data_IF_643844545063
#
_entry.id   IF_643844545063
#
_cell.length_a   1.000
_cell.length_b   1.000
_cell.length_c   1.000
_cell.angle_alpha   90.00
_cell.angle_beta   90.00
_cell.angle_gamma   90.00
#
_symmetry.space_group_name_H-M   'P 1'
#
loop_
_entity.id
_entity.type
_entity.pdbx_description
1 polymer ?
#
# COMPACT_ATOMS: atom_id res chain seq x y z
N UNK A 1 6.30 88.92 -24.75
CA UNK A 1 5.80 87.97 -23.48
C UNK A 1 5.21 86.94 -24.31
N UNK A 2 6.01 85.33 -24.35
CA UNK A 2 6.40 84.77 -23.67
C UNK A 2 5.24 83.58 -23.59
N UNK A 3 5.28 82.16 -24.34
CA UNK A 3 6.38 81.85 -24.22
C UNK A 3 6.31 80.28 -24.83
N UNK A 4 7.25 79.41 -25.22
CA UNK A 4 7.59 78.29 -25.60
C UNK A 4 6.92 77.38 -26.66
N UNK A 5 7.28 76.61 -27.54
CA UNK A 5 8.41 75.39 -27.54
C UNK A 5 7.85 74.39 -26.81
N UNK A 6 7.64 72.88 -27.00
CA UNK A 6 8.83 72.53 -28.17
C UNK A 6 7.84 70.53 -27.85
N UNK A 7 7.76 70.15 -28.90
CA UNK A 7 8.46 68.84 -29.22
C UNK A 7 8.24 67.29 -27.72
N UNK A 8 7.38 66.27 -28.05
CA UNK A 8 8.22 65.09 -28.56
C UNK A 8 7.77 63.71 -28.13
N UNK A 9 7.13 62.71 -29.03
CA UNK A 9 7.40 61.55 -28.69
C UNK A 9 7.10 60.92 -27.35
N UNK A 10 6.65 59.32 -27.44
CA UNK A 10 6.46 58.10 -27.40
C UNK A 10 6.80 58.19 -25.79
N UNK A 11 5.68 57.45 -25.35
CA UNK A 11 6.19 56.16 -24.50
C UNK A 11 4.64 54.81 -24.18
N UNK A 12 5.41 54.08 -24.26
CA UNK A 12 5.06 52.58 -24.01
C UNK A 12 4.02 52.68 -22.97
N UNK A 13 2.60 52.05 -23.85
CA UNK A 13 1.31 51.38 -22.88
C UNK A 13 1.67 50.07 -22.41
N UNK A 14 2.74 49.81 -21.41
CA UNK A 14 2.42 48.79 -20.07
C UNK A 14 0.77 48.58 -19.80
N UNK A 15 0.18 47.37 -20.17
CA UNK A 15 -0.30 46.73 -18.99
C UNK A 15 0.11 46.98 -17.92
N UNK A 16 -0.04 47.47 -16.72
CA UNK A 16 -0.15 47.06 -15.46
C UNK A 16 -1.46 46.52 -15.30
N UNK A 17 -1.52 45.30 -15.23
CA UNK A 17 -2.73 44.56 -14.19
C UNK A 17 -2.11 44.41 -12.87
N UNK A 18 -2.59 45.23 -12.32
CA UNK A 18 -3.18 45.65 -10.83
C UNK A 18 -3.36 44.38 -9.90
N UNK A 19 -1.65 43.43 -9.41
CA UNK A 19 -2.18 42.74 -8.39
C UNK A 19 -3.30 43.50 -6.88
N UNK A 20 -4.22 42.96 -7.21
CA UNK A 20 -5.06 43.83 -5.47
C UNK A 20 -5.31 42.58 -4.72
N UNK A 21 -4.11 42.41 -3.61
CA UNK A 21 -4.04 41.88 -2.65
C UNK A 21 -5.84 42.57 -1.76
N UNK A 22 -5.86 40.91 -1.94
CA UNK A 22 -7.51 41.28 -0.97
C UNK A 22 -7.29 40.63 0.61
N UNK A 23 -7.41 41.52 1.35
CA UNK A 23 -7.40 41.19 2.52
C UNK A 23 -8.65 39.78 3.17
N UNK A 24 -7.80 39.15 3.99
CA UNK A 24 -8.21 37.93 4.48
C UNK A 24 -9.54 37.98 5.06
N UNK A 25 -10.80 37.94 4.64
CA UNK A 25 -12.36 37.95 5.39
C UNK A 25 -12.21 36.50 6.70
N UNK A 26 -12.28 37.13 7.62
CA UNK A 26 -12.06 36.09 8.81
C UNK A 26 -13.44 35.23 8.63
N UNK A 27 -13.03 34.09 8.78
CA UNK A 27 -13.72 32.41 7.60
C UNK A 27 -15.27 32.32 8.72
N UNK A 28 -16.16 33.23 8.45
CA UNK A 28 -17.63 32.78 8.65
C UNK A 28 -18.34 31.79 7.84
N UNK A 29 -18.75 30.92 8.57
CA UNK A 29 -19.55 30.27 8.55
C UNK A 29 -20.59 30.30 6.98
N UNK A 30 -20.07 30.70 5.70
CA UNK A 30 -21.23 30.83 4.54
C UNK A 30 -21.53 29.64 4.45
N UNK A 31 -23.45 29.59 4.59
CA UNK A 31 -24.16 28.83 4.16
C UNK A 31 -23.83 28.75 2.47
N UNK A 32 -23.03 27.92 1.99
CA UNK A 32 -23.27 28.19 0.16
C UNK A 32 -24.80 27.59 -0.01
N UNK A 33 -25.54 28.22 -0.94
CA UNK A 33 -27.00 28.24 -1.43
C UNK A 33 -26.15 27.65 -3.04
N UNK A 34 -26.56 26.15 -3.35
CA UNK A 34 -25.74 25.28 -4.50
C UNK A 34 -26.40 26.17 -5.86
N UNK A 35 -27.55 26.49 -5.74
CA UNK A 35 -28.47 26.73 -6.83
C UNK A 35 -28.21 27.97 -8.20
N UNK A 36 -27.02 29.20 -7.94
CA UNK A 36 -27.05 30.06 -9.03
C UNK A 36 -25.40 30.18 -9.43
N UNK A 37 -24.87 28.88 -9.73
CA UNK A 37 -23.48 29.33 -10.48
C UNK A 37 -23.57 28.39 -11.27
N UNK A 38 -24.45 27.91 -12.06
CA UNK A 38 -24.24 27.14 -13.59
C UNK A 38 -24.79 28.10 -14.80
N UNK A 39 -23.84 28.75 -15.16
CA UNK A 39 -24.23 29.07 -16.45
C UNK A 39 -24.31 27.43 -17.65
N UNK A 40 -25.48 27.37 -18.38
CA UNK A 40 -25.38 26.35 -19.08
C UNK A 40 -24.31 26.26 -20.21
N UNK A 41 -23.29 25.06 -19.93
CA UNK A 41 -22.69 24.75 -21.17
C UNK A 41 -21.74 23.00 -21.24
N UNK A 42 -22.10 22.98 -22.48
CA UNK A 42 -22.39 21.40 -22.56
C UNK A 42 -21.30 20.28 -22.25
N UNK A 43 -21.59 19.43 -22.14
CA UNK A 43 -21.56 17.81 -21.47
C UNK A 43 -20.10 18.11 -20.74
N UNK A 44 -19.93 17.80 -19.40
CA UNK A 44 -19.04 17.21 -18.71
C UNK A 44 -19.27 15.79 -18.78
N UNK A 45 -18.08 15.09 -19.13
CA UNK A 45 -18.23 13.58 -19.55
C UNK A 45 -18.75 12.65 -18.29
N UNK A 46 -19.19 11.91 -18.26
CA UNK A 46 -19.72 10.88 -17.37
C UNK A 46 -19.34 10.63 -16.26
N UNK A 47 -17.95 10.57 -15.96
CA UNK A 47 -16.75 9.72 -15.65
C UNK A 47 -16.21 11.15 -14.55
N UNK A 48 -16.46 12.43 -14.82
CA UNK A 48 -15.90 13.43 -14.02
C UNK A 48 -16.99 13.78 -12.68
N UNK A 49 -18.31 12.95 -12.88
CA UNK A 49 -18.83 12.76 -11.37
C UNK A 49 -18.51 12.36 -10.34
N UNK A 50 -17.92 12.66 -8.88
CA UNK A 50 -17.84 11.52 -7.82
C UNK A 50 -19.05 10.89 -8.03
N UNK A 51 -18.20 9.53 -8.32
CA UNK A 51 -19.55 8.54 -8.11
C UNK A 51 -20.23 8.69 -6.53
N UNK A 52 -21.56 8.64 -7.08
CA UNK A 52 -22.60 9.81 -5.46
C UNK A 52 -22.75 8.54 -4.61
N UNK A 53 -22.01 8.67 -3.47
CA UNK A 53 -22.70 8.18 -2.30
C UNK A 53 -23.07 9.36 -1.33
N UNK A 54 -24.14 10.35 -1.70
CA UNK A 54 -25.14 11.10 -0.65
C UNK A 54 -23.71 11.88 0.06
N UNK A 55 -23.06 13.33 -0.23
CA UNK A 55 -23.05 14.34 0.41
C UNK A 55 -24.20 15.22 0.85
N UNK A 56 -25.23 14.47 1.45
CA UNK A 56 -26.53 15.02 1.77
C UNK A 56 -25.90 15.71 2.96
N UNK A 57 -26.68 16.72 3.37
CA UNK A 57 -26.58 17.32 4.85
C UNK A 57 -27.00 17.15 5.67
N UNK A 58 -26.41 16.07 6.77
CA UNK A 58 -26.83 15.74 8.19
C UNK A 58 -26.28 14.41 8.06
N UNK A 59 -24.93 14.23 9.23
CA UNK A 59 -24.37 12.94 9.88
C UNK A 59 -24.79 11.82 8.71
N UNK A 60 -24.18 12.24 7.59
CA UNK A 60 -23.99 10.81 5.95
C UNK A 60 -22.38 10.80 6.06
N UNK A 61 -22.36 9.17 6.73
CA UNK A 61 -21.05 8.82 5.82
C UNK A 61 -20.92 8.81 4.31
N UNK A 62 -19.57 9.70 4.01
CA UNK A 62 -19.46 9.82 2.52
C UNK A 62 -18.22 8.48 2.24
N UNK A 63 -17.61 8.36 1.01
CA UNK A 63 -17.21 7.93 0.45
C UNK A 63 -16.20 7.53 1.00
N UNK A 64 -15.00 8.42 1.17
CA UNK A 64 -14.08 8.05 2.29
C UNK A 64 -13.94 7.35 3.56
N UNK A 65 -15.06 7.81 4.18
CA UNK A 65 -15.59 7.16 5.05
C UNK A 65 -15.32 5.37 5.31
N UNK A 66 -16.43 4.97 4.34
CA UNK A 66 -16.58 3.70 3.89
C UNK A 66 -15.25 3.04 3.61
N UNK A 67 -14.71 4.02 2.85
CA UNK A 67 -13.35 2.74 1.82
C UNK A 67 -11.99 2.94 2.93
N UNK A 68 -12.07 3.96 3.89
CA UNK A 68 -11.47 3.74 5.40
C UNK A 68 -11.77 3.16 5.90
N UNK A 69 -12.75 2.21 6.43
CA UNK A 69 -13.17 1.58 7.38
C UNK A 69 -12.76 0.04 6.57
N UNK A 70 -13.33 -0.48 5.29
CA UNK A 70 -12.85 -1.18 4.29
C UNK A 70 -11.29 -1.63 4.63
N UNK A 71 -10.45 -0.43 4.39
CA UNK A 71 -9.02 -0.49 4.19
C UNK A 71 -8.43 -1.12 5.92
N UNK A 72 -9.13 -0.66 6.89
CA UNK A 72 -8.97 -1.04 8.03
C UNK A 72 -9.44 -2.31 8.93
N UNK A 73 -10.52 -2.39 8.50
CA UNK A 73 -10.97 -4.07 8.91
C UNK A 73 -10.73 -5.14 8.06
N UNK A 74 -10.47 -4.95 6.87
CA UNK A 74 -9.59 -5.85 6.47
C UNK A 74 -8.56 -6.30 6.56
N UNK A 75 -7.36 -5.29 7.45
CA UNK A 75 -6.44 -5.83 7.78
C UNK A 75 -6.19 -6.68 9.14
N UNK A 76 -7.66 -6.54 9.89
CA UNK A 76 -7.68 -8.13 10.75
C UNK A 76 -7.68 -9.24 10.53
N UNK A 77 -8.32 -9.41 9.54
CA UNK A 77 -8.61 -10.63 9.52
C UNK A 77 -6.73 -11.38 8.55
N UNK A 78 -6.01 -9.95 7.74
CA UNK A 78 -4.52 -10.47 7.64
C UNK A 78 -3.81 -10.39 8.90
N UNK A 79 -4.09 -9.64 9.82
CA UNK A 79 -3.19 -9.92 10.90
C UNK A 79 -2.79 -11.27 11.70
N UNK A 80 -4.30 -11.75 11.80
CA UNK A 80 -4.49 -13.29 12.44
C UNK A 80 -4.09 -14.34 11.41
N UNK A 81 -4.01 -14.18 9.95
CA UNK A 81 -3.14 -15.05 9.16
C UNK A 81 -2.16 -14.80 9.55
N UNK A 82 -1.10 -13.65 9.29
CA UNK A 82 0.46 -13.17 9.33
C UNK A 82 0.77 -13.53 10.75
N UNK A 83 -0.24 -14.23 11.76
CA UNK A 83 0.14 -14.57 13.21
C UNK A 83 0.03 -15.84 13.23
N UNK A 84 -0.50 -16.57 12.48
CA UNK A 84 -0.79 -18.03 12.00
C UNK A 84 0.59 -18.58 10.94
N UNK A 85 1.11 -17.28 10.19
CA UNK A 85 1.62 -18.06 9.10
C UNK A 85 3.50 -17.98 9.72
N UNK A 86 3.32 -16.61 10.52
CA UNK A 86 4.62 -16.62 10.85
C UNK A 86 4.74 -17.40 12.31
N UNK A 87 4.04 -18.31 12.86
CA UNK A 87 3.99 -19.44 13.73
C UNK A 87 4.87 -20.33 13.23
N UNK A 88 3.85 -20.83 12.17
CA UNK A 88 3.87 -21.81 10.82
C UNK A 88 5.11 -22.20 10.67
N UNK A 89 5.50 -20.89 9.77
CA UNK A 89 6.72 -20.73 9.09
C UNK A 89 8.23 -20.47 9.48
N UNK A 90 8.38 -19.62 11.08
CA UNK A 90 9.53 -19.42 11.42
C UNK A 90 9.21 -20.16 12.83
N UNK A 91 8.46 -19.43 13.63
CA UNK A 91 8.36 -20.10 15.10
C UNK A 91 8.66 -21.22 15.66
N UNK A 92 8.39 -22.16 15.02
CA UNK A 92 7.75 -23.66 15.10
C UNK A 92 8.99 -24.14 14.46
N UNK A 93 9.69 -23.97 13.43
CA UNK A 93 10.83 -24.32 12.86
C UNK A 93 12.14 -23.77 13.57
N UNK A 94 11.53 -22.28 14.18
CA UNK A 94 13.08 -21.83 15.16
C UNK A 94 12.81 -22.55 16.74
N UNK A 95 11.55 -23.25 16.98
CA UNK A 95 11.81 -24.23 18.67
C UNK A 95 12.24 -25.63 17.93
N UNK A 96 11.81 -26.40 17.15
CA UNK A 96 11.59 -27.39 16.60
C UNK A 96 13.29 -28.05 16.33
N UNK A 97 13.68 -27.37 15.23
CA UNK A 97 15.35 -26.73 14.52
C UNK A 97 15.21 -28.05 13.60
N UNK A 98 13.71 -28.28 13.16
CA UNK A 98 13.99 -29.66 11.98
C UNK A 98 12.52 -28.88 11.35
N UNK A 99 12.97 -29.46 9.69
CA UNK A 99 11.69 -29.10 8.81
C UNK A 99 10.99 -30.13 8.84
N UNK A 100 11.28 -31.62 8.79
CA UNK A 100 10.01 -32.55 8.77
C UNK A 100 9.48 -32.85 10.09
N UNK A 101 9.93 -32.48 11.24
CA UNK A 101 9.03 -31.84 12.45
C UNK A 101 8.03 -30.81 12.50
N UNK A 102 8.79 -29.68 11.88
CA UNK A 102 7.69 -28.80 11.36
C UNK A 102 6.78 -28.55 10.43
N UNK A 103 6.53 -29.50 9.39
CA UNK A 103 6.15 -29.81 8.40
C UNK A 103 4.54 -30.37 9.35
N UNK A 104 4.77 -31.34 10.06
CA UNK A 104 3.50 -32.13 10.74
C UNK A 104 2.06 -30.80 11.45
N UNK A 105 3.33 -29.76 12.24
CA UNK A 105 1.99 -28.73 12.93
C UNK A 105 1.91 -28.04 11.39
N UNK A 106 2.48 -27.89 10.44
CA UNK A 106 2.66 -26.89 9.45
C UNK A 106 0.98 -27.73 8.89
N UNK A 107 0.52 -29.07 8.54
CA UNK A 107 -0.33 -29.82 7.76
C UNK A 107 -1.47 -29.77 8.72
N UNK A 108 -1.64 -29.55 10.03
CA UNK A 108 -2.33 -29.49 11.51
C UNK A 108 -3.16 -28.09 11.59
N UNK A 109 -2.63 -26.84 10.78
CA UNK A 109 -3.10 -25.90 10.89
C UNK A 109 -3.80 -25.42 9.44
N UNK A 110 -3.73 -26.24 8.23
CA UNK A 110 -3.68 -25.69 6.73
C UNK A 110 -5.10 -25.81 6.63
N UNK A 111 -5.69 -26.86 7.36
CA UNK A 111 -7.60 -26.45 7.22
C UNK A 111 -8.19 -25.62 7.42
N UNK A 112 -7.44 -24.80 8.71
CA UNK A 112 -8.03 -23.48 8.89
C UNK A 112 -8.03 -22.39 7.93
N UNK A 113 -6.99 -22.00 7.27
CA UNK A 113 -6.93 -21.33 6.21
C UNK A 113 -6.03 -21.38 5.10
N UNK A 114 -6.11 -22.35 4.38
CA UNK A 114 -5.75 -22.77 3.36
C UNK A 114 -6.54 -23.96 2.92
N UNK A 115 -8.10 -24.00 2.91
CA UNK A 115 -9.04 -24.78 2.68
C UNK A 115 -10.06 -23.55 1.89
N UNK A 116 -11.00 -24.31 0.38
CA UNK A 116 -11.81 -23.24 0.17
C UNK A 116 -12.92 -23.48 1.21
N UNK A 117 -14.09 -22.75 1.30
CA UNK A 117 -13.46 -21.22 1.03
C UNK A 117 -13.07 -20.43 2.13
N UNK A 118 -12.21 -20.48 3.20
CA UNK A 118 -11.44 -20.25 4.12
C UNK A 118 -10.90 -19.49 3.50
N UNK A 119 -9.54 -19.94 2.55
CA UNK A 119 -9.05 -19.13 1.88
C UNK A 119 -8.89 -17.82 1.35
N UNK A 120 -10.15 -17.80 0.69
CA UNK A 120 -10.32 -16.71 -0.16
C UNK A 120 -11.33 -16.14 1.02
N UNK A 121 -12.08 -16.50 1.78
CA UNK A 121 -12.66 -15.66 2.63
C UNK A 121 -11.95 -14.72 3.47
N UNK A 122 -10.78 -15.15 4.09
CA UNK A 122 -9.49 -14.71 4.99
C UNK A 122 -8.18 -14.35 4.65
N UNK A 123 -8.35 -14.75 3.43
CA UNK A 123 -6.83 -14.61 2.94
C UNK A 123 -7.08 -13.43 1.65
N UNK A 124 -7.47 -13.91 0.46
CA UNK A 124 -7.79 -13.46 -0.45
C UNK A 124 -8.88 -12.32 -0.90
N UNK A 125 -9.96 -12.25 -0.36
CA UNK A 125 -10.90 -11.24 -0.22
C UNK A 125 -10.32 -10.11 0.72
N UNK A 126 -9.38 -10.38 1.71
CA UNK A 126 -8.95 -8.97 2.77
C UNK A 126 -8.16 -8.39 2.20
N UNK A 127 -7.06 -9.52 1.48
CA UNK A 127 -5.83 -8.75 0.93
C UNK A 127 -6.24 -7.64 -0.37
N UNK A 128 -7.44 -8.13 -1.27
CA UNK A 128 -7.88 -7.58 -2.04
C UNK A 128 -8.41 -6.03 -1.48
N UNK A 129 -9.44 -6.26 -0.91
CA UNK A 129 -9.90 -4.95 -0.46
C UNK A 129 -9.18 -4.27 0.46
N UNK A 130 -8.13 -4.73 1.17
CA UNK A 130 -7.15 -3.47 1.46
C UNK A 130 -6.34 -2.82 1.13
N UNK A 131 -5.49 -3.84 -0.07
CA UNK A 131 -5.40 -3.11 -1.42
C UNK A 131 -5.61 -2.00 -2.28
N UNK A 132 -7.11 -2.18 -2.93
CA UNK A 132 -8.27 -1.82 -3.31
C UNK A 132 -8.12 -0.19 -3.01
N UNK A 133 -8.97 -0.57 -1.71
CA UNK A 133 -9.23 0.61 -0.67
C UNK A 133 -8.07 2.03 -0.82
N UNK A 134 -6.57 1.10 -0.41
CA UNK A 134 -5.81 2.24 -0.37
C UNK A 134 -5.04 2.74 -1.10
N UNK A 135 -5.66 1.92 -2.33
CA UNK A 135 -4.95 2.96 -3.93
C UNK A 135 -6.24 4.06 -4.02
N UNK A 136 -7.55 3.32 -4.03
CA UNK A 136 -8.92 4.03 -4.37
C UNK A 136 -8.71 5.25 -3.68
N UNK A 137 -8.73 5.57 -2.26
CA UNK A 137 -8.52 6.66 -1.48
C UNK A 137 -7.49 7.37 -1.99
N UNK A 138 -5.80 6.92 -2.32
CA UNK A 138 -5.18 7.96 -2.78
C UNK A 138 -5.44 8.79 -4.00
N UNK A 139 -6.20 7.79 -4.91
CA UNK A 139 -6.58 8.45 -6.26
C UNK A 139 -7.85 9.67 -5.83
N UNK A 140 -8.62 9.56 -5.02
CA UNK A 140 -9.59 9.64 -4.61
C UNK A 140 -9.16 11.57 -4.00
N UNK A 141 -8.47 11.01 -3.01
CA UNK A 141 -7.93 12.20 -2.57
C UNK A 141 -6.93 13.24 -3.42
N UNK A 142 -6.31 12.66 -4.36
CA UNK A 142 -5.96 13.51 -5.34
C UNK A 142 -6.86 14.02 -6.63
N UNK A 143 -8.17 13.34 -6.56
CA UNK A 143 -9.11 14.10 -7.37
C UNK A 143 -9.47 15.45 -6.69
N UNK A 144 -9.80 14.85 -5.27
CA UNK A 144 -10.25 16.25 -4.75
C UNK A 144 -8.95 17.85 -4.55
N UNK A 145 -8.14 16.93 -4.10
CA UNK A 145 -7.07 18.23 -4.50
C UNK A 145 -6.91 18.75 -5.83
N UNK A 146 -7.19 18.12 -7.06
CA UNK A 146 -7.50 18.79 -7.65
C UNK A 146 -8.52 19.91 -8.43
N UNK A 147 -9.92 19.26 -7.65
CA UNK A 147 -10.68 19.91 -7.65
C UNK A 147 -9.99 21.51 -6.94
N UNK A 148 -10.00 21.10 -5.64
CA UNK A 148 -10.08 22.31 -4.80
C UNK A 148 -8.70 23.28 -5.52
N UNK A 149 -7.88 22.94 -5.99
CA UNK A 149 -6.75 23.96 -6.80
C UNK A 149 -7.06 24.48 -8.24
N UNK A 150 -8.46 23.73 -8.62
CA UNK A 150 -8.76 24.44 -10.02
C UNK A 150 -8.00 23.54 -10.82
N UNK A 151 -6.86 22.99 -10.92
CA UNK A 151 -6.14 22.40 -11.87
C UNK A 151 -6.92 21.25 -12.63
N UNK A 152 -8.26 20.20 -12.34
CA UNK A 152 -8.96 19.61 -13.12
C UNK A 152 -9.41 20.04 -14.27
N UNK A 153 -9.30 21.02 -14.65
CA UNK A 153 -9.68 21.72 -16.32
C UNK A 153 -8.17 22.27 -16.67
N UNK A 154 -7.00 21.59 -16.38
CA UNK A 154 -5.52 21.78 -17.14
C UNK A 154 -5.02 20.59 -17.43
N UNK A 155 -4.78 20.53 -19.10
CA UNK A 155 -4.33 19.35 -19.33
C UNK A 155 -2.95 18.76 -18.36
N UNK A 156 -2.83 17.39 -18.71
CA UNK A 156 -1.54 16.80 -17.69
C UNK A 156 0.02 17.53 -17.64
N UNK A 157 -0.13 17.73 -19.15
CA UNK A 157 1.53 18.42 -19.75
C UNK A 157 1.61 19.48 -18.60
N UNK A 158 0.67 20.72 -18.82
CA UNK A 158 0.55 22.19 -17.67
C UNK A 158 0.91 21.28 -16.16
N UNK A 159 0.27 20.66 -16.04
CA UNK A 159 0.36 20.42 -14.53
C UNK A 159 1.59 19.71 -14.16
N UNK A 160 2.23 18.78 -14.56
CA UNK A 160 3.53 18.53 -14.92
C UNK A 160 4.41 19.58 -14.94
N UNK A 161 4.18 20.43 -15.46
CA UNK A 161 5.53 21.43 -16.19
C UNK A 161 5.35 22.78 -14.95
N UNK A 162 4.04 22.71 -14.23
CA UNK A 162 3.80 23.23 -13.28
C UNK A 162 4.42 23.05 -11.85
N UNK A 163 4.83 21.42 -12.17
CA UNK A 163 5.09 20.76 -10.80
C UNK A 163 3.64 20.91 -9.62
N UNK A 164 2.58 20.71 -9.77
CA UNK A 164 1.29 21.33 -9.32
C UNK A 164 1.58 19.60 -8.03
N UNK A 165 1.68 20.42 -6.59
CA UNK A 165 1.43 19.29 -5.64
C UNK A 165 0.16 18.75 -5.53
N UNK A 166 -0.65 18.00 -6.69
CA UNK A 166 -1.54 17.36 -6.33
C UNK A 166 -1.87 15.79 -5.21
N UNK A 167 -0.57 15.16 -5.61
CA UNK A 167 -0.64 13.88 -4.83
C UNK A 167 -0.61 14.03 -3.39
N UNK A 168 -1.23 13.48 -2.81
CA UNK A 168 -1.35 13.62 -1.14
C UNK A 168 0.50 12.40 -0.71
N UNK A 169 0.66 13.37 0.66
CA UNK A 169 1.80 13.02 0.67
C UNK A 169 2.14 11.73 1.31
N UNK A 170 3.40 11.27 0.46
CA UNK A 170 3.61 9.78 0.82
C UNK A 170 4.16 9.41 2.03
N UNK A 171 3.56 8.42 2.64
CA UNK A 171 3.85 8.31 3.81
C UNK A 171 4.98 7.17 3.86
N UNK A 172 5.59 7.17 4.61
CA UNK A 172 6.33 5.09 4.51
C UNK A 172 5.37 4.25 4.95
N UNK A 173 4.14 3.94 5.38
CA UNK A 173 3.50 3.04 5.43
C UNK A 173 2.75 2.83 4.34
N UNK A 174 2.50 3.72 3.17
CA UNK A 174 2.22 3.47 1.94
C UNK A 174 3.14 2.75 0.84
N UNK A 175 4.46 3.35 0.97
CA UNK A 175 5.72 3.25 0.21
C UNK A 175 5.82 1.89 0.18
N UNK A 176 6.06 1.36 1.56
CA UNK A 176 6.26 -0.02 2.11
C UNK A 176 5.18 -0.92 1.29
N UNK A 177 3.67 -0.22 1.49
CA UNK A 177 2.83 -1.26 1.29
C UNK A 177 2.59 -1.54 -0.58
N UNK A 178 3.51 -0.30 -0.96
CA UNK A 178 3.30 -0.84 -2.77
C UNK A 178 4.55 -1.78 -3.16
N UNK A 179 5.84 -1.55 -2.62
CA UNK A 179 6.66 -1.86 -2.77
C UNK A 179 6.60 -3.46 -2.54
N UNK A 180 5.73 -3.90 -1.12
CA UNK A 180 5.33 -5.47 -1.00
C UNK A 180 4.19 -5.48 -1.72
N UNK A 181 3.54 -5.28 -3.05
CA UNK A 181 2.92 -5.97 -3.19
C UNK A 181 3.59 -6.60 -4.59
N UNK A 182 4.70 -6.60 -5.42
CA UNK A 182 4.94 -7.30 -6.03
C UNK A 182 5.73 -8.52 -5.37
N UNK A 183 6.57 -8.22 -4.21
CA UNK A 183 7.15 -9.11 -3.32
C UNK A 183 6.48 -10.28 -2.75
N UNK A 184 4.99 -9.77 -1.98
CA UNK A 184 4.01 -10.98 -1.87
C UNK A 184 2.95 -11.66 -3.02
N UNK A 185 3.14 -10.62 -4.07
CA UNK A 185 2.74 -11.33 -5.33
C UNK A 185 3.61 -12.45 -6.03
N UNK A 186 4.87 -12.43 -5.80
CA UNK A 186 6.42 -13.35 -5.94
C UNK A 186 5.84 -14.51 -4.85
N UNK A 187 5.78 -14.46 -3.66
CA UNK A 187 5.37 -15.55 -2.84
C UNK A 187 4.17 -15.99 -2.67
N UNK A 188 3.30 -15.35 -3.40
CA UNK A 188 1.85 -16.54 -3.80
C UNK A 188 2.12 -16.88 -5.17
N UNK A 189 2.43 -16.01 -6.28
CA UNK A 189 2.74 -17.08 -7.09
C UNK A 189 3.94 -18.15 -7.22
N UNK A 190 5.16 -18.43 -6.35
CA UNK A 190 5.70 -19.99 -6.10
C UNK A 190 4.90 -20.66 -5.29
N UNK A 191 4.49 -20.44 -4.29
CA UNK A 191 3.55 -20.96 -3.50
C UNK A 191 2.48 -21.72 -3.60
N UNK A 192 1.53 -20.74 -4.65
CA UNK A 192 -0.09 -21.15 -4.70
C UNK A 192 -0.43 -21.34 -6.20
N UNK A 193 0.13 -20.35 -6.53
CA UNK A 193 -0.55 -20.29 -8.30
C UNK A 193 0.22 -21.75 -9.19
N UNK A 194 1.75 -21.44 -9.28
CA UNK A 194 2.42 -21.90 -9.66
C UNK A 194 2.14 -23.65 -9.51
N UNK A 195 2.32 -24.37 -8.38
CA UNK A 195 1.72 -25.41 -7.82
C UNK A 195 0.16 -25.97 -8.50
N UNK A 196 -0.69 -24.93 -8.60
CA UNK A 196 -1.75 -25.05 -8.12
C UNK A 196 -2.10 -25.19 -10.41
N UNK A 197 -1.21 -24.57 -10.87
CA UNK A 197 -1.01 -24.82 -12.08
C UNK A 197 -1.12 -26.19 -12.42
N UNK A 198 0.15 -26.62 -11.91
CA UNK A 198 1.27 -27.83 -12.39
C UNK A 198 0.76 -29.11 -11.60
N UNK A 199 0.24 -29.19 -10.71
CA UNK A 199 0.37 -30.16 -9.71
C UNK A 199 -2.04 -30.34 -9.92
N UNK A 200 -2.67 -29.04 -10.40
CA UNK A 200 -4.06 -29.05 -9.83
C UNK A 200 -4.47 -28.88 -8.29
N UNK A 201 -3.10 -28.20 -7.63
CA UNK A 201 -3.34 -27.84 -6.35
C UNK A 201 -2.43 -27.59 -5.39
N UNK A 202 -2.20 -27.08 -4.35
CA UNK A 202 -0.66 -26.95 -3.87
C UNK A 202 -0.78 -27.31 -2.35
N UNK A 203 -1.41 -28.60 -1.96
CA UNK A 203 -1.27 -29.56 -0.49
C UNK A 203 -0.42 -30.29 -0.79
N UNK A 204 0.74 -30.11 -1.52
CA UNK A 204 1.93 -30.64 -1.81
C UNK A 204 3.09 -30.00 -1.35
N UNK A 205 2.55 -27.97 -1.29
CA UNK A 205 3.31 -27.51 -1.15
C UNK A 205 3.57 -26.97 0.68
N UNK A 206 5.24 -27.50 1.09
CA UNK A 206 5.58 -27.31 2.52
C UNK A 206 6.28 -25.98 2.44
N UNK A 207 7.65 -26.37 3.87
CA UNK A 207 8.42 -26.03 4.76
C UNK A 207 9.20 -26.45 3.65
N UNK A 208 9.42 -28.12 3.33
CA UNK A 208 10.30 -28.66 2.23
C UNK A 208 10.46 -28.57 1.27
N UNK A 209 9.82 -27.94 0.14
CA UNK A 209 9.27 -26.98 -0.56
C UNK A 209 9.95 -25.50 -0.64
N UNK A 210 9.67 -24.86 0.09
CA UNK A 210 10.43 -23.48 0.18
C UNK A 210 12.03 -23.44 0.74
N UNK A 211 12.11 -25.00 1.59
CA UNK A 211 13.77 -25.23 1.73
C UNK A 211 14.48 -25.60 0.37
N UNK A 212 13.39 -26.15 -0.49
CA UNK A 212 14.25 -26.74 -1.86
C UNK A 212 14.54 -25.84 -2.69
N UNK A 213 13.49 -24.41 -2.53
CA UNK A 213 13.27 -23.34 -4.05
C UNK A 213 14.79 -22.43 -3.05
N UNK A 214 14.98 -22.52 -1.18
CA UNK A 214 16.42 -21.90 -1.35
C UNK A 214 17.23 -22.06 -1.88
N UNK A 215 17.73 -23.34 -1.41
CA UNK A 215 18.55 -24.50 -2.26
C UNK A 215 18.94 -24.11 -3.43
N UNK A 216 17.84 -24.13 -4.19
CA UNK A 216 18.14 -23.92 -5.79
C UNK A 216 18.39 -22.38 -6.00
N UNK A 217 17.93 -21.40 -5.79
CA UNK A 217 18.21 -19.76 -5.90
C UNK A 217 18.42 -18.95 -4.33
N UNK A 218 19.90 -19.45 -3.75
CA UNK A 218 19.71 -19.19 -2.32
C UNK A 218 19.87 -17.62 -2.58
N UNK A 219 20.80 -17.01 -3.02
CA UNK A 219 20.41 -15.13 -3.36
C UNK A 219 19.40 -14.55 -3.74
N UNK A 220 18.17 -14.56 -5.13
CA UNK A 220 16.79 -14.58 -5.10
C UNK A 220 16.28 -14.22 -4.23
N UNK A 221 16.49 -15.92 -3.62
CA UNK A 221 14.97 -16.05 -2.51
C UNK A 221 15.74 -15.37 -1.26
N UNK A 222 16.64 -15.28 -0.31
CA UNK A 222 17.00 -14.76 0.41
C UNK A 222 17.17 -13.40 0.46
N UNK A 223 17.01 -12.54 -0.92
CA UNK A 223 16.92 -11.34 -0.90
C UNK A 223 15.11 -11.27 -0.95
N UNK A 224 14.11 -11.80 -1.61
CA UNK A 224 12.96 -11.61 -1.92
C UNK A 224 12.44 -11.96 -0.28
N UNK A 225 12.27 -12.95 0.54
CA UNK A 225 12.07 -13.30 1.91
C UNK A 225 12.72 -11.93 2.45
N UNK A 226 14.15 -11.51 2.74
CA UNK A 226 14.54 -10.70 3.85
C UNK A 226 14.05 -8.96 3.25
N UNK A 227 13.82 -8.71 2.02
CA UNK A 227 12.58 -7.64 1.97
C UNK A 227 11.39 -7.81 2.27
N UNK A 228 10.56 -8.46 1.64
CA UNK A 228 9.53 -8.99 2.42
C UNK A 228 8.99 -8.85 3.59
N UNK A 229 9.59 -9.65 3.83
CA UNK A 229 9.91 -10.02 5.90
C UNK A 229 10.17 -8.40 6.49
N UNK A 230 11.18 -7.42 6.08
CA UNK A 230 11.58 -6.29 6.72
C UNK A 230 10.25 -5.18 6.38
N UNK A 231 9.31 -5.15 4.97
CA UNK A 231 8.40 -4.16 4.49
C UNK A 231 7.05 -4.53 5.52
N UNK A 232 6.87 -5.92 5.26
CA UNK A 232 5.69 -6.11 5.95
C UNK A 232 5.97 -6.21 7.69
N UNK A 233 6.92 -6.39 8.43
CA UNK A 233 7.17 -5.94 9.58
C UNK A 233 6.79 -4.21 10.11
N UNK A 234 7.64 -3.53 9.06
CA UNK A 234 7.37 -2.24 9.52
C UNK A 234 6.19 -1.55 8.76
N UNK A 235 5.24 -2.30 7.90
CA UNK A 235 4.34 -1.92 7.34
C UNK A 235 2.87 -2.08 8.61
N UNK A 236 3.17 -3.21 9.54
CA UNK A 236 2.39 -3.66 9.80
C UNK A 236 2.79 -2.69 11.23
N UNK A 237 3.84 -2.33 12.17
CA UNK A 237 4.14 -1.54 12.92
C UNK A 237 3.45 -0.13 12.91
N UNK A 238 3.84 0.58 11.63
CA UNK A 238 3.94 1.60 11.57
C UNK A 238 2.52 2.16 11.15
N UNK A 239 1.53 1.03 10.60
CA UNK A 239 0.30 0.82 10.26
C UNK A 239 -0.51 1.03 11.74
N UNK A 240 0.13 0.16 12.41
CA UNK A 240 -0.73 -0.33 13.65
C UNK A 240 -0.76 1.25 14.69
N UNK A 241 0.62 1.99 14.71
CA UNK A 241 0.97 3.22 15.41
C UNK A 241 0.03 4.33 14.66
N UNK A 242 -0.17 4.55 13.47
CA UNK A 242 -1.15 5.28 12.75
C UNK A 242 -2.86 5.50 12.89
N UNK A 243 -2.89 3.80 13.22
CA UNK A 243 -4.40 3.76 13.48
C UNK A 243 -5.01 4.00 15.11
N UNK A 244 -3.57 4.19 15.55
CA UNK A 244 -3.86 4.30 17.14
C UNK A 244 -3.36 5.59 17.31
N UNK A 245 -3.55 7.00 16.23
CA UNK A 245 -3.11 7.91 16.12
C UNK A 245 -1.07 8.43 17.00
N UNK A 246 -0.20 7.23 17.29
CA UNK A 246 0.92 7.12 18.10
C UNK A 246 1.87 7.86 17.46
N UNK A 247 1.41 8.29 16.10
CA UNK A 247 2.83 8.98 14.89
C UNK A 247 2.87 10.74 15.40
N UNK A 248 4.01 11.02 15.99
CA UNK A 248 3.92 12.59 16.46
C UNK A 248 5.08 13.07 15.38
N UNK A 249 4.43 14.20 14.81
CA UNK A 249 5.25 15.01 13.93
C UNK A 249 6.12 16.09 14.30
N UNK A 250 7.24 16.39 13.27
CA UNK A 250 8.32 17.38 13.95
C UNK A 250 9.60 16.73 14.51
N UNK A 251 10.32 17.65 15.19
CA UNK A 251 11.31 17.16 15.23
C UNK A 251 11.89 17.29 16.70
N UNK A 252 10.92 16.75 17.16
CA UNK A 252 10.60 16.76 19.16
C UNK A 252 11.29 15.76 19.16
N UNK A 253 12.38 15.46 20.69
CA UNK A 253 12.97 14.32 21.23
C UNK A 253 12.05 13.47 21.12
N UNK A 254 10.71 13.64 21.63
CA UNK A 254 9.76 12.74 21.87
C UNK A 254 9.23 12.16 20.45
N UNK A 255 8.93 12.62 19.51
CA UNK A 255 9.30 12.09 18.13
C UNK A 255 9.86 11.65 17.45
N UNK A 256 11.78 12.24 17.64
CA UNK A 256 12.86 10.93 17.49
C UNK A 256 12.60 9.85 18.75
N UNK A 257 11.79 9.76 20.00
CA UNK A 257 12.11 8.38 20.79
C UNK A 257 11.24 7.77 19.94
N UNK A 258 10.24 8.21 19.93
CA UNK A 258 8.70 7.91 18.88
C UNK A 258 9.23 6.34 17.59
N UNK A 259 10.08 7.57 16.55
CA UNK A 259 10.27 7.21 15.53
C UNK A 259 11.41 5.78 16.16
N UNK A 260 12.10 5.94 16.83
CA UNK A 260 13.12 4.53 17.17
C UNK A 260 12.47 3.45 17.34
N UNK A 261 11.57 3.88 18.81
CA UNK A 261 10.19 2.66 19.48
C UNK A 261 9.93 2.02 17.92
N UNK A 262 9.31 2.93 17.42
CA UNK A 262 8.45 1.84 16.05
C UNK A 262 9.39 1.49 15.26
N UNK A 263 10.77 1.70 15.16
CA UNK A 263 12.09 1.01 13.85
C UNK A 263 12.76 -0.30 14.54
N UNK A 264 12.88 0.13 16.37
CA UNK A 264 12.91 -1.18 17.00
C UNK A 264 12.35 -2.43 17.12
N UNK A 265 11.05 -1.92 17.23
CA UNK A 265 9.31 -2.82 17.23
C UNK A 265 9.69 -3.71 15.70
N UNK A 266 9.99 -3.00 14.44
CA UNK A 266 9.57 -3.80 13.49
C UNK A 266 10.65 -4.54 12.72
N UNK A 267 12.38 -4.21 13.35
CA UNK A 267 13.01 -4.93 13.73
C UNK A 267 13.46 -6.12 14.31
N UNK A 268 12.25 -5.97 15.63
CA UNK A 268 13.28 -6.78 16.48
C UNK A 268 11.78 -8.08 15.78
N UNK A 269 10.74 -7.77 15.25
CA UNK A 269 9.60 -8.58 14.32
C UNK A 269 10.08 -9.10 13.06
N UNK A 270 11.22 -8.29 12.57
CA UNK A 270 11.73 -8.84 11.38
C UNK A 270 12.69 -9.98 11.76
N UNK A 271 13.71 -10.13 12.85
CA UNK A 271 14.55 -10.37 13.14
C UNK A 271 13.98 -11.96 13.51
N UNK A 272 12.94 -12.07 14.64
CA UNK A 272 12.24 -13.28 14.82
C UNK A 272 12.18 -13.84 13.69
N UNK A 273 11.13 -13.44 12.98
CA UNK A 273 11.20 -13.84 11.82
C UNK A 273 11.97 -14.44 10.65
N UNK A 274 12.88 -13.68 10.62
CA UNK A 274 13.91 -14.09 9.59
C UNK A 274 15.17 -15.07 9.91
N UNK A 275 15.14 -15.32 11.58
CA UNK A 275 16.02 -16.64 12.33
C UNK A 275 15.41 -17.36 12.36
N UNK A 276 13.92 -17.81 12.35
CA UNK A 276 13.23 -19.07 11.66
C UNK A 276 12.99 -19.31 10.31
N UNK A 277 12.30 -18.13 9.90
CA UNK A 277 11.90 -18.49 7.89
C UNK A 277 13.26 -19.03 7.07
N UNK A 278 14.58 -18.03 7.85
CA UNK A 278 15.78 -18.12 6.46
C UNK A 278 16.58 -18.89 7.00
N UNK A 279 16.94 -18.85 8.78
CA UNK A 279 18.05 -19.28 9.26
C UNK A 279 17.67 -20.80 9.39
N UNK A 280 16.54 -21.42 9.47
CA UNK A 280 16.19 -22.96 9.56
C UNK A 280 15.56 -23.26 8.71
N UNK A 281 14.58 -22.63 8.05
CA UNK A 281 13.74 -23.05 6.55
C UNK A 281 15.10 -22.99 5.17
N UNK A 282 14.92 -21.86 5.42
CA UNK A 282 15.93 -21.37 4.12
C UNK A 282 17.54 -22.67 4.31
N UNK A 283 18.08 -22.85 5.35
CA UNK A 283 19.16 -23.85 5.11
C UNK A 283 18.63 -25.41 4.98
N UNK A 284 17.24 -25.90 5.19
CA UNK A 284 16.81 -26.97 5.08
C UNK A 284 17.33 -28.48 3.75
N UNK A 285 17.99 -27.18 2.90
CA UNK A 285 18.83 -28.15 1.44
C UNK A 285 17.55 -28.50 0.46
N UNK A 286 18.03 -29.49 -0.24
CA UNK A 286 16.96 -30.18 -1.26
C UNK A 286 16.31 -31.29 -0.93
N UNK A 287 15.40 -31.04 -1.12
CA UNK A 287 14.44 -32.58 -0.94
C UNK A 287 14.76 -33.41 -2.58
N UNK A 288 14.89 -34.99 -1.57
CA UNK A 288 15.15 -35.89 -2.35
C UNK A 288 14.31 -36.83 -3.15
N UNK A 289 14.79 -37.55 -4.29
CA UNK A 289 13.83 -38.35 -4.80
C UNK A 289 12.78 -37.91 -5.32
N UNK A 290 11.49 -38.30 -5.45
CA UNK A 290 10.14 -38.50 -6.55
C UNK A 290 9.88 -36.79 -5.96
N UNK A 291 9.84 -36.45 -5.07
CA UNK A 291 9.42 -35.19 -4.62
C UNK A 291 10.17 -34.49 -4.66
N UNK A 292 11.44 -34.40 -4.86
CA UNK A 292 12.78 -33.36 -5.31
C UNK A 292 12.57 -32.70 -6.86
N UNK A 293 12.14 -33.84 -7.78
CA UNK A 293 12.07 -33.73 -8.69
C UNK A 293 10.62 -33.66 -8.80
N UNK A 294 9.47 -33.62 -8.24
CA UNK A 294 8.17 -32.63 -8.34
C UNK A 294 8.60 -31.47 -8.23
N UNK A 295 8.90 -30.93 -7.14
CA UNK A 295 9.47 -29.20 -7.03
C UNK A 295 10.34 -28.99 -7.99
N UNK A 296 11.39 -29.78 -8.60
CA UNK A 296 11.80 -29.33 -9.66
C UNK A 296 11.29 -28.96 -11.13
N UNK A 297 10.20 -29.75 -11.26
CA UNK A 297 9.39 -29.71 -12.23
C UNK A 297 8.14 -28.46 -12.26
N UNK A 298 8.00 -27.93 -11.22
CA UNK A 298 7.05 -26.74 -10.42
C UNK A 298 7.77 -25.71 -10.65
N UNK A 299 9.59 -25.51 -10.25
CA UNK A 299 10.21 -24.52 -10.81
C UNK A 299 10.66 -24.08 -11.73
N UNK A 300 11.08 -24.87 -12.68
CA UNK A 300 11.08 -24.83 -13.98
C UNK A 300 10.45 -23.80 -14.86
N UNK A 301 9.21 -23.73 -14.76
CA UNK A 301 8.20 -22.70 -14.72
C UNK A 301 8.22 -21.44 -14.46
N UNK A 302 8.90 -21.10 -13.45
CA UNK A 302 9.01 -19.81 -13.17
C UNK A 302 10.24 -18.80 -13.92
N UNK A 303 10.84 -19.52 -14.92
CA UNK A 303 12.17 -18.71 -15.42
C UNK A 303 11.91 -19.76 -17.01
N UNK A 304 10.96 -19.85 -17.92
CA UNK A 304 10.51 -20.55 -19.00
C UNK A 304 11.41 -21.76 -19.77
#
# INVERSE_FOLDING_TARGET
MDDGSESSFNEHTEIHLSLQELDPEPAGFYEYDEKSFLPDSPLLPLWSLPFGLSNGNGAGRGSIYYLTKLQKYSSYAFTIFASLHVTNTSFIPLLTQSIDESESYLLLTRPFYQSFPAELLFIGLPIAVHVTAGIVLRLYKRNINLLRYGAFCLPISTRLEKRLKVWPHMSWTSLAGYLMIPLVGSHILINRILPWLYEGGSSGIGLGYVAHSFAKHPLLASINYSLMIGLVTSHISWGFCRWKNLIISGDSQKARRRWWTINSVSAALALGWIIGGIGVVGRGGRANGWVGNEYDNILRHLWL
#
